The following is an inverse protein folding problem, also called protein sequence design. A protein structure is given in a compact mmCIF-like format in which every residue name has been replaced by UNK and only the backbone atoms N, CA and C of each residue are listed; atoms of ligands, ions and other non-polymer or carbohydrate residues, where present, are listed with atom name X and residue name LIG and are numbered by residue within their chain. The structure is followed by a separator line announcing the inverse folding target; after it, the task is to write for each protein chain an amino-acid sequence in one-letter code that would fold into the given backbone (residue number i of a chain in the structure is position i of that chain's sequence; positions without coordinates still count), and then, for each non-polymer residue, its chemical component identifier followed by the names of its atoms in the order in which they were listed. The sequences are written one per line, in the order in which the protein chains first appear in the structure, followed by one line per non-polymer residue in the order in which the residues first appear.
data_IF_595429110854
#
_entry.id   IF_595429110854
#
_cell.length_a   1.000
_cell.length_b   1.000
_cell.length_c   1.000
_cell.angle_alpha   90.00
_cell.angle_beta   90.00
_cell.angle_gamma   90.00
#
_symmetry.space_group_name_H-M   'P 1'
#
loop_
_entity.id
_entity.type
_entity.pdbx_description
1 polymer ?
#
# COMPACT_ATOMS: atom_id res chain seq x y z
N UNK A 1 4.81 -62.31 5.68
CA UNK A 1 3.61 -61.60 4.82
C UNK A 1 3.93 -60.39 4.96
N UNK A 2 4.34 -58.96 3.97
CA UNK A 2 4.23 -58.13 3.82
C UNK A 2 3.03 -57.05 4.83
N UNK A 3 3.30 -56.00 5.52
CA UNK A 3 2.34 -55.22 5.88
C UNK A 3 2.46 -54.03 5.22
N UNK A 4 1.40 -53.68 4.26
CA UNK A 4 1.85 -52.53 3.89
C UNK A 4 0.82 -51.28 3.97
N UNK A 5 1.67 -49.81 4.83
CA UNK A 5 0.31 -48.88 5.08
C UNK A 5 0.65 -48.22 4.15
N UNK A 6 -1.16 -47.72 3.83
CA UNK A 6 -1.43 -46.70 2.95
C UNK A 6 -0.44 -45.50 3.28
N UNK A 7 0.26 -44.78 2.69
CA UNK A 7 0.80 -43.68 2.96
C UNK A 7 -0.67 -42.40 2.51
N UNK A 8 -0.69 -41.69 3.31
CA UNK A 8 -1.68 -40.51 3.56
C UNK A 8 -0.70 -39.41 2.52
N UNK A 9 -1.25 -38.87 1.12
CA UNK A 9 -0.61 -37.97 0.93
C UNK A 9 -1.74 -37.00 1.49
N UNK A 10 -1.03 -36.23 2.68
CA UNK A 10 -1.78 -34.80 2.70
C UNK A 10 -1.46 -33.97 1.64
N UNK A 11 -2.05 -33.46 0.52
CA UNK A 11 -2.18 -32.61 -0.32
C UNK A 11 -2.73 -31.45 0.04
N UNK A 12 -1.63 -30.98 0.87
CA UNK A 12 -1.62 -29.02 1.33
C UNK A 12 -1.83 -28.30 -0.20
N UNK A 13 -3.30 -27.94 -0.27
CA UNK A 13 -3.67 -26.99 -1.47
C UNK A 13 -3.26 -25.62 -0.82
N UNK A 14 -2.50 -24.85 -1.18
CA UNK A 14 -2.50 -23.75 -1.10
C UNK A 14 -3.36 -23.10 -1.61
N UNK A 15 -4.41 -21.88 -0.27
CA UNK A 15 -5.34 -21.29 -1.16
C UNK A 15 -5.26 -20.38 -2.52
N UNK A 16 -5.83 -20.70 -3.39
CA UNK A 16 -6.18 -20.07 -4.45
C UNK A 16 -6.83 -18.93 -3.79
N UNK A 17 -5.63 -18.05 -3.81
CA UNK A 17 -6.30 -16.66 -3.72
C UNK A 17 -7.23 -16.35 -4.88
N UNK A 18 -8.37 -16.25 -4.04
CA UNK A 18 -9.67 -15.59 -5.32
C UNK A 18 -9.39 -14.23 -5.68
N UNK A 19 -8.63 -13.99 -6.82
CA UNK A 19 -8.45 -12.29 -7.41
C UNK A 19 -9.99 -11.58 -7.30
N UNK A 20 -10.16 -11.42 -6.45
CA UNK A 20 -11.58 -10.60 -6.26
C UNK A 20 -11.65 -9.28 -7.51
N UNK A 21 -12.35 -9.46 -8.15
CA UNK A 21 -11.90 -8.15 -9.22
C UNK A 21 -11.98 -6.93 -8.57
N UNK A 22 -11.05 -5.63 -9.48
CA UNK A 22 -10.82 -4.84 -9.02
C UNK A 22 -11.89 -3.86 -9.49
N UNK A 23 -12.67 -3.27 -8.35
CA UNK A 23 -13.74 -2.75 -8.67
C UNK A 23 -13.68 -0.84 -9.09
N UNK A 24 -14.53 -0.60 -9.14
CA UNK A 24 -14.69 1.09 -9.61
C UNK A 24 -14.82 1.68 -8.21
N UNK A 25 -15.55 0.71 -7.01
CA UNK A 25 -15.17 0.87 -5.83
C UNK A 25 -13.70 1.24 -4.76
N UNK A 26 -13.20 0.57 -5.59
CA UNK A 26 -11.55 0.44 -5.41
C UNK A 26 -10.33 1.70 -5.76
N UNK A 27 -11.10 1.88 -6.86
CA UNK A 27 -10.73 3.60 -7.67
C UNK A 27 -11.19 4.45 -6.64
N UNK A 28 -12.60 4.50 -6.16
CA UNK A 28 -12.66 5.54 -5.53
C UNK A 28 -12.34 5.58 -4.41
N UNK A 29 -11.51 4.17 -3.47
CA UNK A 29 -10.88 4.42 -2.19
C UNK A 29 -9.99 4.89 -2.18
N UNK A 30 -8.90 4.55 -3.56
CA UNK A 30 -7.87 5.06 -3.75
C UNK A 30 -7.54 6.55 -3.79
N UNK A 31 -8.53 7.15 -4.62
CA UNK A 31 -8.58 8.58 -5.10
C UNK A 31 -8.86 9.35 -3.46
N UNK A 32 -9.69 8.56 -2.81
CA UNK A 32 -9.98 9.16 -1.36
C UNK A 32 -8.64 9.77 -0.48
N UNK A 33 -8.27 8.27 -0.38
CA UNK A 33 -6.72 8.07 0.29
C UNK A 33 -5.77 9.39 -0.56
N UNK A 34 -5.59 9.37 -1.84
CA UNK A 34 -4.71 9.92 -2.31
C UNK A 34 -4.80 11.39 -2.16
N UNK A 35 -5.85 11.82 -2.47
CA UNK A 35 -6.73 13.39 -1.88
C UNK A 35 -6.72 13.72 -0.05
N UNK A 36 -6.62 12.52 1.07
CA UNK A 36 -6.59 12.75 2.19
C UNK A 36 -5.16 13.09 2.79
N UNK A 37 -4.25 11.91 2.03
CA UNK A 37 -2.59 12.33 1.92
C UNK A 37 -2.65 14.08 1.76
N UNK A 38 -2.77 14.32 0.28
CA UNK A 38 -2.52 15.55 0.35
C UNK A 38 -2.96 16.78 0.95
N UNK A 39 -4.17 16.36 1.78
CA UNK A 39 -4.64 17.00 2.33
C UNK A 39 -3.63 17.13 3.61
N UNK A 40 -3.18 16.40 4.16
CA UNK A 40 -2.47 16.21 5.30
C UNK A 40 -1.43 16.52 5.06
N UNK A 41 -0.38 16.44 3.85
CA UNK A 41 0.80 17.30 3.33
C UNK A 41 1.22 18.64 3.40
N UNK A 42 -0.36 19.27 3.07
CA UNK A 42 -0.83 20.24 3.29
C UNK A 42 -0.76 21.15 4.63
N UNK A 43 -1.24 20.61 5.71
CA UNK A 43 -1.11 21.11 7.04
C UNK A 43 0.01 21.61 8.10
N UNK A 44 0.13 22.80 8.09
CA UNK A 44 0.81 24.03 8.05
C UNK A 44 1.20 23.28 9.97
N UNK A 45 0.10 23.10 10.73
CA UNK A 45 0.06 22.86 12.08
C UNK A 45 1.66 21.68 12.37
N UNK A 46 1.07 20.65 11.77
CA UNK A 46 1.71 19.61 11.77
C UNK A 46 3.15 19.55 11.43
N UNK A 47 3.29 20.03 10.39
CA UNK A 47 4.68 20.69 9.72
C UNK A 47 5.55 22.20 9.92
N UNK A 48 4.49 22.33 11.15
CA UNK A 48 5.46 23.96 11.56
C UNK A 48 7.23 23.97 11.59
N UNK A 49 7.60 24.28 10.94
CA UNK A 49 9.16 24.30 10.35
C UNK A 49 9.90 23.64 9.81
N UNK A 50 8.84 23.27 8.96
CA UNK A 50 9.36 21.99 8.14
C UNK A 50 8.47 22.24 6.56
N UNK A 51 9.74 22.52 5.92
CA UNK A 51 8.78 22.56 4.54
C UNK A 51 8.83 21.41 3.59
N UNK A 52 8.07 20.49 3.69
CA UNK A 52 7.57 19.34 3.39
C UNK A 52 7.50 19.39 2.02
N UNK A 53 7.59 20.37 0.79
CA UNK A 53 7.68 20.34 -0.26
C UNK A 53 8.88 20.25 -0.78
N UNK A 54 10.20 20.83 0.35
CA UNK A 54 11.87 20.71 -0.57
C UNK A 54 12.14 19.54 0.32
N UNK A 55 11.21 18.50 1.33
CA UNK A 55 12.01 17.50 2.09
C UNK A 55 12.27 16.73 0.58
N UNK A 56 13.22 15.21 0.92
CA UNK A 56 13.53 14.50 0.05
C UNK A 56 12.26 13.30 0.68
N UNK A 57 12.05 12.78 -0.42
CA UNK A 57 10.80 11.26 -0.17
C UNK A 57 11.38 10.32 0.53
N UNK A 58 11.24 9.64 1.48
CA UNK A 58 11.02 8.01 2.19
C UNK A 58 10.27 7.47 1.33
N UNK A 59 10.72 6.04 0.54
CA UNK A 59 10.00 5.07 -0.33
C UNK A 59 10.13 3.89 0.46
N UNK A 60 8.90 3.12 0.32
CA UNK A 60 9.18 1.34 0.82
C UNK A 60 10.08 0.92 -0.24
N UNK A 61 10.99 0.33 -0.02
CA UNK A 61 12.11 -0.60 -1.16
C UNK A 61 12.23 -1.81 -0.68
N UNK A 62 10.92 -2.89 0.15
CA UNK A 62 10.77 -3.99 0.15
C UNK A 62 9.58 -4.58 -0.72
N UNK A 63 9.20 -3.38 -1.61
CA UNK A 63 8.68 -4.03 -2.39
C UNK A 63 8.73 -3.61 -4.25
N UNK A 64 8.42 -3.98 -5.17
CA UNK A 64 8.66 -4.15 -6.41
C UNK A 64 6.88 -3.36 -7.30
N UNK A 65 6.44 -2.81 -6.90
CA UNK A 65 5.23 -2.49 -7.27
C UNK A 65 5.40 -2.03 -8.08
N UNK A 66 6.51 -0.56 -8.32
CA UNK A 66 6.32 0.10 -9.92
C UNK A 66 6.45 -0.79 -11.27
N UNK A 67 7.49 -1.82 -10.87
CA UNK A 67 7.54 -3.25 -11.79
C UNK A 67 6.60 -3.88 -11.88
N UNK A 68 6.31 -4.64 -11.20
CA UNK A 68 5.30 -6.06 -10.91
C UNK A 68 3.72 -5.50 -11.38
N UNK A 69 3.55 -3.81 -10.98
CA UNK A 69 2.11 -3.61 -11.74
C UNK A 69 2.38 -2.40 -12.79
N UNK A 70 3.45 -2.49 -13.67
CA UNK A 70 3.65 -1.96 -15.06
C UNK A 70 2.90 -2.41 -16.20
N UNK A 71 2.07 -1.87 -16.89
CA UNK A 71 1.58 -2.27 -18.15
C UNK A 71 2.30 -3.16 -19.07
N UNK A 72 1.68 -3.84 -19.78
CA UNK A 72 2.81 -4.29 -20.22
C UNK A 72 3.62 -3.98 -21.72
N UNK A 73 3.22 -2.52 -21.82
CA UNK A 73 3.78 -1.91 -22.68
C UNK A 73 4.04 -0.53 -22.51
N UNK A 74 4.50 -0.80 -21.01
CA UNK A 74 5.56 0.30 -20.20
C UNK A 74 6.82 -0.01 -20.91
N UNK A 75 6.86 1.24 -21.80
CA UNK A 75 8.29 2.12 -22.64
C UNK A 75 9.36 2.64 -21.81
N UNK A 76 9.02 3.10 -20.84
CA UNK A 76 10.16 3.37 -19.95
C UNK A 76 10.75 2.65 -18.79
N UNK A 77 10.60 1.28 -19.01
CA UNK A 77 11.44 0.03 -18.24
C UNK A 77 12.69 -0.62 -18.93
N UNK A 78 12.85 -0.15 -20.25
CA UNK A 78 13.89 -0.40 -21.20
C UNK A 78 13.69 -1.84 -21.83
N UNK A 79 13.12 -2.37 -21.60
CA UNK A 79 12.69 -3.94 -22.05
C UNK A 79 11.23 -4.37 -22.26
N UNK A 80 10.97 -4.97 -23.52
CA UNK A 80 9.90 -5.26 -24.04
C UNK A 80 9.28 -6.51 -23.47
N UNK A 81 7.95 -6.74 -22.96
CA UNK A 81 7.49 -7.96 -22.57
C UNK A 81 7.73 -8.36 -20.76
N UNK A 82 6.75 -7.11 -20.44
CA UNK A 82 6.63 -7.50 -18.90
C UNK A 82 4.98 -7.77 -19.20
N UNK A 83 5.10 -8.96 -18.63
CA UNK A 83 3.14 -9.64 -18.56
C UNK A 83 3.51 -9.30 -17.17
N UNK A 84 2.05 -8.20 -17.31
CA UNK A 84 1.26 -7.95 -15.57
C UNK A 84 0.66 -9.21 -15.43
N UNK A 85 1.96 -9.80 -14.17
CA UNK A 85 1.39 -10.58 -13.06
C UNK A 85 0.08 -9.71 -12.09
N UNK A 86 -1.11 -9.82 -12.35
CA UNK A 86 -2.24 -9.30 -10.91
C UNK A 86 -2.21 -9.81 -9.97
N UNK A 87 -1.54 -11.37 -9.54
CA UNK A 87 -1.79 -11.69 -7.94
C UNK A 87 -0.01 -11.15 -7.87
N UNK A 88 0.69 -11.03 -8.31
CA UNK A 88 1.74 -10.39 -7.99
C UNK A 88 1.81 -8.69 -7.57
N UNK A 89 0.77 -7.66 -8.71
CA UNK A 89 0.65 -6.70 -8.62
C UNK A 89 -0.14 -6.36 -7.29
N UNK A 90 -0.67 -6.89 -7.06
CA UNK A 90 -2.46 -6.78 -5.82
C UNK A 90 -0.87 -7.39 -4.33
N UNK A 91 -0.45 -8.54 -4.28
CA UNK A 91 0.02 -8.76 -3.36
C UNK A 91 1.78 -7.56 -2.82
N UNK A 92 1.88 -6.69 -4.02
CA UNK A 92 3.24 -5.97 -3.33
C UNK A 92 2.12 -4.79 -2.95
N UNK A 93 1.06 -4.00 -3.66
CA UNK A 93 0.51 -3.50 -3.39
C UNK A 93 -0.27 -3.60 -2.08
N UNK A 94 -0.56 -4.58 -1.44
CA UNK A 94 -1.15 -5.21 0.03
C UNK A 94 0.26 -4.96 1.09
N UNK A 95 1.12 -5.11 0.24
CA UNK A 95 2.71 -5.00 1.23
C UNK A 95 3.10 -3.35 1.60
N UNK A 96 2.99 -3.25 0.73
CA UNK A 96 3.31 -1.51 0.84
C UNK A 96 2.15 -0.82 1.81
N UNK A 97 0.65 -0.94 1.61
CA UNK A 97 -0.35 -0.28 2.10
C UNK A 97 -0.14 -0.88 3.86
N UNK A 98 0.27 -2.41 3.85
CA UNK A 98 0.54 -2.90 5.27
C UNK A 98 2.00 -2.16 5.86
N UNK A 99 2.96 -2.16 5.08
CA UNK A 99 3.98 -1.05 5.82
C UNK A 99 3.96 0.33 5.76
N UNK A 100 3.11 0.93 5.18
CA UNK A 100 2.48 2.38 5.54
C UNK A 100 1.41 2.72 6.66
N UNK A 101 0.59 1.50 6.72
CA UNK A 101 -0.44 1.81 7.52
C UNK A 101 0.35 1.24 9.30
N UNK A 102 1.18 0.37 9.08
CA UNK A 102 2.06 0.33 10.73
C UNK A 102 2.90 1.35 10.77
N UNK A 103 3.59 1.94 9.91
CA UNK A 103 4.12 3.39 9.99
C UNK A 103 3.26 4.45 10.99
N UNK A 104 2.40 4.69 9.97
CA UNK A 104 1.24 5.72 10.70
C UNK A 104 0.86 5.75 11.95
N UNK A 105 -0.01 3.97 12.56
CA UNK A 105 -0.25 3.69 13.48
C UNK A 105 0.32 3.83 14.66
N UNK A 106 1.79 3.24 14.27
CA UNK A 106 2.28 3.89 15.36
C UNK A 106 3.19 5.12 16.04
N UNK A 107 2.80 6.33 15.57
CA UNK A 107 2.84 7.54 15.65
C UNK A 107 1.99 8.16 16.26
N UNK A 108 0.85 7.90 17.40
CA UNK A 108 -0.49 7.88 17.72
C UNK A 108 -0.81 9.97 18.15
N UNK A 109 0.47 10.80 18.66
CA UNK A 109 0.79 11.88 19.13
C UNK A 109 0.89 12.72 17.88
N UNK A 110 1.24 12.04 16.41
CA UNK A 110 1.72 13.18 15.16
C UNK A 110 0.14 12.86 14.68
N UNK A 111 -0.64 11.81 14.87
CA UNK A 111 -1.72 11.47 14.85
C UNK A 111 -3.18 12.42 15.01
N UNK A 112 -3.01 13.06 16.06
CA UNK A 112 -4.08 14.07 15.92
C UNK A 112 -4.41 14.79 14.94
N UNK A 113 -4.05 15.11 13.94
CA UNK A 113 -4.27 16.02 13.03
C UNK A 113 -4.79 15.34 11.87
N UNK A 114 -4.39 13.78 11.74
CA UNK A 114 -3.97 13.11 11.31
C UNK A 114 -5.31 12.07 10.55
N UNK A 115 -6.27 11.90 11.78
CA UNK A 115 -7.42 11.08 11.22
C UNK A 115 -7.80 9.96 10.00
N UNK A 116 -7.88 11.42 9.48
CA UNK A 116 -8.43 11.53 8.11
C UNK A 116 -7.88 10.11 6.92
N UNK A 117 -6.72 10.53 6.39
CA UNK A 117 -6.33 9.81 5.92
C UNK A 117 -5.89 8.12 6.16
N UNK A 118 -5.74 7.86 7.41
CA UNK A 118 -5.66 6.68 8.22
C UNK A 118 -6.86 5.68 8.25
N UNK A 119 -8.17 6.46 8.15
CA UNK A 119 -9.35 6.23 8.06
C UNK A 119 -9.50 5.31 6.48
N UNK A 120 -9.33 6.41 5.65
CA UNK A 120 -8.68 6.27 4.06
C UNK A 120 -8.49 5.34 3.78
N UNK A 121 -6.84 4.84 4.54
CA UNK A 121 -5.73 4.15 4.41
C UNK A 121 -6.84 2.69 4.83
N UNK A 122 -7.51 2.67 6.02
CA UNK A 122 -8.24 1.46 6.36
C UNK A 122 -9.13 0.80 5.27
N UNK A 123 -10.00 1.76 5.13
CA UNK A 123 -11.21 1.88 3.57
C UNK A 123 -10.37 1.19 2.45
N UNK A 124 -9.60 1.80 2.17
CA UNK A 124 -8.99 0.59 0.79
C UNK A 124 -8.69 -0.37 1.31
N UNK A 125 -7.81 -1.00 2.28
CA UNK A 125 -7.55 -2.09 2.39
C UNK A 125 -8.52 -3.08 2.97
N UNK A 126 -9.16 -2.80 4.19
CA UNK A 126 -10.37 -3.60 3.99
C UNK A 126 -11.55 -3.97 3.30
N UNK A 127 -11.77 -3.23 2.25
CA UNK A 127 -12.86 -3.69 1.21
C UNK A 127 -12.46 -3.41 0.16
N UNK A 128 -10.77 -3.50 -0.27
CA UNK A 128 -10.18 -3.73 -1.60
C UNK A 128 -9.65 -5.20 -1.76
N UNK A 129 -9.00 -5.56 -0.28
CA UNK A 129 -7.88 -6.25 -0.19
C UNK A 129 -8.67 -7.82 0.80
N UNK A 130 -8.18 -8.69 0.70
CA UNK A 130 -8.64 -9.94 1.50
C UNK A 130 -8.43 -10.32 2.79
N UNK A 131 -6.51 -9.46 2.56
CA UNK A 131 -5.71 -9.92 4.11
C UNK A 131 -6.25 -8.80 5.17
N UNK A 132 -5.91 -9.69 6.24
CA UNK A 132 -6.63 -8.59 7.70
C UNK A 132 -5.34 -7.16 7.53
N UNK A 133 -6.17 -6.53 7.98
CA UNK A 133 -5.25 -5.51 8.38
C UNK A 133 -4.09 -6.08 9.78
N UNK A 134 -2.57 -5.59 9.33
CA UNK A 134 -2.05 -5.67 10.22
C UNK A 134 -2.10 -5.28 11.69
N UNK A 135 -1.72 -5.85 12.82
CA UNK A 135 -1.64 -5.87 14.20
C UNK A 135 -0.28 -4.98 14.19
N UNK A 136 -1.02 -3.93 15.12
CA UNK A 136 -0.03 -2.72 15.71
C UNK A 136 1.10 -3.04 17.27
N UNK A 137 1.67 -2.66 17.48
CA UNK A 137 2.88 -2.41 18.84
C UNK A 137 1.76 -1.50 19.55
N UNK A 138 1.91 -1.47 20.84
CA UNK A 138 1.35 -0.22 21.93
C UNK A 138 2.07 0.83 21.28
N UNK A 139 1.09 2.02 21.05
CA UNK A 139 1.36 3.40 20.65
C UNK A 139 2.46 3.60 21.83
N UNK A 140 3.89 4.75 21.28
CA UNK A 140 4.04 5.08 22.64
C UNK A 140 3.73 6.85 22.94
N UNK A 141 3.18 6.98 24.22
CA UNK A 141 2.61 8.23 24.13
C UNK A 141 3.69 9.03 24.70
N UNK A 142 4.12 10.36 23.83
CA UNK A 142 4.91 11.76 23.90
C UNK A 142 4.95 12.45 22.54
N UNK A 143 5.35 13.38 23.19
CA UNK A 143 5.59 14.83 22.51
C UNK A 143 6.22 14.37 21.42
N UNK A 144 5.86 14.93 19.74
CA UNK A 144 6.57 14.57 18.72
C UNK A 144 8.03 15.45 18.73
N UNK A 145 8.74 15.16 18.65
CA UNK A 145 10.21 15.71 18.16
C UNK A 145 10.17 16.51 17.18
N UNK A 146 10.87 17.29 16.93
CA UNK A 146 11.04 17.91 15.34
C UNK A 146 11.97 16.80 14.15
N UNK A 147 12.14 16.00 14.62
CA UNK A 147 13.24 14.95 14.17
C UNK A 147 12.10 13.85 13.60
N UNK A 148 11.14 13.32 14.15
CA UNK A 148 9.55 12.45 14.19
C UNK A 148 8.72 13.24 12.95
N UNK A 149 8.34 14.70 13.30
CA UNK A 149 8.00 15.41 12.03
C UNK A 149 8.06 15.41 10.76
N UNK A 150 9.56 15.80 10.53
CA UNK A 150 10.23 15.95 9.37
C UNK A 150 10.68 14.21 8.93
N UNK A 151 10.54 13.29 9.31
CA UNK A 151 10.22 11.80 9.12
C UNK A 151 9.53 11.46 8.50
N UNK A 152 8.09 11.95 9.71
CA UNK A 152 6.77 11.39 8.77
C UNK A 152 6.62 12.54 7.92
N UNK A 153 6.60 13.60 7.81
CA UNK A 153 6.53 14.32 6.45
C UNK A 153 7.40 13.58 4.71
N UNK A 154 8.56 13.46 5.38
CA UNK A 154 9.50 12.64 4.15
C UNK A 154 8.63 11.21 3.83
N UNK A 155 8.24 10.45 4.74
CA UNK A 155 7.08 9.24 4.56
C UNK A 155 5.94 9.47 3.80
N UNK A 156 4.93 10.22 4.59
CA UNK A 156 3.85 10.64 3.34
C UNK A 156 4.09 10.98 1.96
N UNK A 157 5.56 11.91 1.83
CA UNK A 157 5.90 12.19 0.20
C UNK A 157 6.21 10.89 -0.20
N UNK A 158 6.81 10.34 0.23
CA UNK A 158 6.93 8.62 -0.25
C UNK A 158 5.71 8.18 -0.71
N UNK A 159 5.05 7.77 0.63
CA UNK A 159 3.61 6.99 0.15
C UNK A 159 2.78 7.94 -0.21
N UNK A 160 2.22 8.96 -0.76
CA UNK A 160 1.88 9.99 -1.89
C UNK A 160 2.45 8.99 -3.36
N UNK A 161 3.35 9.24 -3.59
CA UNK A 161 4.00 8.59 -4.87
C UNK A 161 3.66 7.05 -4.86
N UNK A 162 3.84 6.53 -4.15
CA UNK A 162 3.11 4.72 -3.99
C UNK A 162 1.75 5.08 -4.27
N UNK A 163 1.21 5.59 -3.69
CA UNK A 163 -0.27 5.44 -3.67
C UNK A 163 -1.18 6.29 -5.48
N UNK A 164 0.13 7.00 -5.70
CA UNK A 164 -0.34 7.12 -6.88
C UNK A 164 -0.13 6.22 -8.42
N UNK A 165 1.20 5.55 -7.77
CA UNK A 165 1.60 3.98 -8.61
C UNK A 165 0.40 3.09 -8.20
N UNK A 166 -0.37 2.91 -6.85
CA UNK A 166 -1.33 2.12 -6.52
C UNK A 166 -2.71 2.77 -7.59
N UNK A 167 -3.64 3.57 -6.82
CA UNK A 167 -4.25 4.20 -7.56
C UNK A 167 -3.97 3.86 -9.11
N UNK A 168 -2.80 4.21 -10.14
CA UNK A 168 -2.85 3.43 -11.74
C UNK A 168 -3.00 2.33 -12.14
N UNK A 169 -2.58 1.62 -10.41
CA UNK A 169 -2.59 0.05 -11.38
C UNK A 169 -3.89 -0.65 -10.93
N UNK A 170 -4.82 -0.25 -9.52
CA UNK A 170 -6.07 -0.06 -9.62
C UNK A 170 -6.95 0.22 -10.85
N UNK A 171 -6.79 0.99 -11.24
CA UNK A 171 -7.80 1.81 -12.32
C UNK A 171 -7.41 0.75 -13.98
N UNK A 172 -5.92 0.54 -13.92
CA UNK A 172 -5.61 -0.36 -15.39
C UNK A 172 -6.52 -1.88 -14.96
N UNK A 173 -6.26 -2.57 -13.51
CA UNK A 173 -6.90 -3.70 -13.31
C UNK A 173 -8.68 -3.35 -13.84
N UNK A 174 -9.15 -2.38 -13.27
CA UNK A 174 -10.65 -1.84 -13.19
C UNK A 174 -11.83 -2.00 -14.48
N UNK A 175 -10.37 -0.79 -15.72
CA UNK A 175 -10.78 -0.98 -16.53
C UNK A 175 -10.45 -2.35 -17.96
N UNK A 176 -10.63 -3.57 -17.12
CA UNK A 176 -10.16 -4.52 -17.80
C UNK A 176 -8.97 -4.87 -19.04
N UNK A 177 -7.93 -3.61 -18.62
CA UNK A 177 -7.18 -3.78 -19.70
C UNK A 177 -6.09 -4.71 -20.12
N UNK A 178 -5.79 -4.92 -18.39
CA UNK A 178 -4.42 -6.13 -18.05
C UNK A 178 -4.40 -7.39 -18.50
N UNK A 179 -5.80 -8.01 -18.91
CA UNK A 179 -6.46 -9.05 -19.38
C UNK A 179 -6.52 -9.12 -20.78
N UNK A 180 -6.36 -7.85 -21.91
CA UNK A 180 -5.94 -7.90 -23.06
C UNK A 180 -4.90 -7.93 -24.13
#
# INVERSE_FOLDING_TARGET
MMLSLPMWQISESLPVMSTTPMTDSCVNYTRMLLEKITQALNQTELFTGINCTEQNMELNTNTNTPFVCAPKEATCLGKSELDFNQESCLSNIWRDLSHYYKFFTAQPDLLQHVPTFNHSLRELMENCFEESLPTNETPVNHASTYSERLNLCKTLRGFQVRTITVSRAISYMSSGEHTK
#
